data_IF_324958544418
#
_entry.id   IF_324958544418
#
_cell.length_a   1.000
_cell.length_b   1.000
_cell.length_c   1.000
_cell.angle_alpha   90.00
_cell.angle_beta   90.00
_cell.angle_gamma   90.00
#
_symmetry.space_group_name_H-M   'P 1'
#
loop_
_entity.id
_entity.type
_entity.pdbx_description
1 polymer ?
#
# COMPACT_ATOMS: atom_id res chain seq x y z
N UNK A 1 -15.55 -49.38 -49.85
CA UNK A 1 -14.52 -50.02 -49.07
C UNK A 1 -13.45 -49.94 -50.53
N UNK A 2 -12.18 -49.24 -49.72
CA UNK A 2 -11.09 -48.75 -50.18
C UNK A 2 -10.52 -49.93 -51.45
N UNK A 3 -10.16 -49.10 -52.39
CA UNK A 3 -8.99 -49.70 -53.23
C UNK A 3 -8.21 -48.35 -53.41
N UNK A 4 -7.17 -48.35 -52.92
CA UNK A 4 -5.99 -47.44 -52.90
C UNK A 4 -5.12 -47.75 -54.52
N UNK A 5 -4.22 -46.83 -54.73
CA UNK A 5 -2.85 -47.44 -54.53
C UNK A 5 -1.84 -46.49 -55.59
N UNK A 6 -0.62 -45.85 -55.33
CA UNK A 6 0.41 -45.13 -56.07
C UNK A 6 0.41 -44.64 -57.41
N UNK A 7 1.18 -43.67 -57.52
CA UNK A 7 2.66 -42.86 -56.86
C UNK A 7 3.31 -41.94 -57.94
N UNK A 8 3.69 -41.25 -57.60
CA UNK A 8 4.58 -39.86 -58.01
C UNK A 8 5.36 -39.84 -59.43
N UNK A 9 5.26 -38.63 -59.61
CA UNK A 9 6.62 -38.20 -60.33
C UNK A 9 7.25 -38.11 -61.64
N UNK A 10 7.05 -37.31 -62.51
CA UNK A 10 8.46 -36.61 -63.49
C UNK A 10 7.55 -35.29 -63.97
N UNK A 11 8.29 -34.09 -62.93
CA UNK A 11 9.52 -33.41 -63.95
C UNK A 11 8.66 -31.99 -64.94
N UNK A 12 8.90 -30.96 -64.15
CA UNK A 12 9.59 -30.28 -65.04
C UNK A 12 10.00 -30.23 -66.51
N UNK A 13 9.18 -28.88 -67.80
CA UNK A 13 9.82 -27.77 -68.10
C UNK A 13 9.16 -27.73 -69.41
N UNK A 14 8.46 -26.45 -69.57
CA UNK A 14 9.05 -25.90 -70.68
C UNK A 14 7.68 -23.90 -69.77
N UNK A 15 8.12 -23.08 -69.48
CA UNK A 15 9.04 -22.36 -70.23
C UNK A 15 7.60 -21.85 -71.15
N UNK A 16 7.48 -20.47 -70.49
CA UNK A 16 7.50 -18.85 -70.96
C UNK A 16 6.12 -18.83 -72.55
N UNK A 17 5.07 -18.49 -72.44
CA UNK A 17 4.87 -16.95 -73.20
C UNK A 17 4.26 -16.10 -72.11
N UNK A 18 4.99 -14.74 -72.20
CA UNK A 18 4.12 -13.31 -71.46
C UNK A 18 3.03 -13.07 -72.03
N UNK A 19 1.81 -12.50 -70.96
CA UNK A 19 1.07 -11.60 -71.23
C UNK A 19 1.84 -10.98 -69.99
N UNK A 20 1.60 -9.94 -70.15
CA UNK A 20 1.97 -8.18 -68.67
C UNK A 20 0.35 -8.23 -68.09
N UNK A 21 -0.65 -8.18 -67.56
CA UNK A 21 -1.44 -7.42 -67.26
C UNK A 21 -0.84 -6.98 -66.03
N UNK A 22 -1.03 -5.60 -65.94
CA UNK A 22 -0.24 -4.46 -65.18
C UNK A 22 -1.55 -4.46 -64.19
N UNK A 23 -0.85 -4.92 -63.21
CA UNK A 23 -1.17 -5.23 -61.55
C UNK A 23 -1.74 -3.83 -61.07
N UNK A 24 -3.00 -3.35 -61.25
CA UNK A 24 -2.99 -1.93 -60.06
C UNK A 24 -2.22 -2.22 -59.06
N UNK A 25 -1.65 -1.19 -58.27
CA UNK A 25 -1.40 -0.87 -57.03
C UNK A 25 -2.55 -0.53 -56.23
N UNK A 26 -3.11 -1.86 -55.79
CA UNK A 26 -3.58 -1.47 -54.44
C UNK A 26 -2.68 -1.04 -53.42
N UNK A 27 -2.57 0.17 -53.17
CA UNK A 27 -2.33 1.10 -51.76
C UNK A 27 -3.02 0.43 -51.27
N UNK A 28 -2.58 -0.96 -50.28
CA UNK A 28 -2.81 -1.27 -49.22
C UNK A 28 -2.41 -0.14 -47.84
N UNK A 29 -3.37 0.76 -47.93
CA UNK A 29 -3.36 1.82 -47.04
C UNK A 29 -2.99 0.94 -45.15
N UNK A 30 -2.01 0.23 -44.99
CA UNK A 30 -1.55 -0.17 -44.10
C UNK A 30 -2.09 0.89 -42.69
N UNK A 31 -3.34 0.51 -42.42
CA UNK A 31 -3.98 1.18 -41.14
C UNK A 31 -3.08 0.61 -39.96
N UNK A 32 -1.89 1.51 -39.90
CA UNK A 32 -1.47 1.53 -38.74
C UNK A 32 -2.02 1.70 -37.50
N UNK A 33 -3.09 0.79 -36.88
CA UNK A 33 -3.64 1.01 -35.70
C UNK A 33 -2.26 1.24 -34.60
N UNK A 34 -2.05 2.78 -34.31
CA UNK A 34 -1.41 2.79 -32.81
C UNK A 34 -1.44 2.11 -31.92
N UNK A 35 -0.80 1.66 -31.58
CA UNK A 35 -0.61 0.81 -30.34
C UNK A 35 -1.28 1.85 -29.59
N UNK A 36 -2.01 1.64 -28.81
CA UNK A 36 -2.75 1.98 -27.57
C UNK A 36 -1.43 3.12 -26.80
N UNK A 37 -0.88 4.25 -26.24
CA UNK A 37 -0.67 4.98 -25.28
C UNK A 37 -0.27 3.72 -24.36
N UNK A 38 1.14 3.92 -24.11
CA UNK A 38 0.87 2.78 -22.36
C UNK A 38 0.46 3.51 -21.20
N UNK A 39 -0.55 2.78 -20.66
CA UNK A 39 -1.43 3.36 -19.36
C UNK A 39 -0.17 4.63 -18.88
N UNK A 40 -0.69 5.58 -18.03
CA UNK A 40 0.17 6.63 -17.15
C UNK A 40 -0.59 6.59 -16.69
N UNK A 41 -0.62 6.57 -14.87
CA UNK A 41 -1.02 7.25 -13.80
C UNK A 41 -1.14 8.71 -13.94
N UNK A 42 -2.06 9.09 -13.38
CA UNK A 42 -2.33 10.58 -13.24
C UNK A 42 -1.31 11.29 -12.24
N UNK A 43 -0.68 12.72 -12.37
CA UNK A 43 -0.15 12.72 -10.95
C UNK A 43 -1.06 13.98 -10.93
N UNK A 44 -1.40 14.13 -9.33
CA UNK A 44 -2.24 15.17 -8.55
C UNK A 44 -1.67 16.61 -7.80
N UNK A 45 -2.25 17.04 -7.13
CA UNK A 45 -1.14 18.02 -6.58
C UNK A 45 -2.59 18.14 -5.22
N UNK A 46 -1.89 18.31 -4.00
CA UNK A 46 -2.52 18.30 -2.81
C UNK A 46 -2.70 19.30 -1.73
N UNK A 47 -2.67 20.76 -1.86
CA UNK A 47 -3.06 21.74 -1.27
C UNK A 47 -3.29 22.14 0.13
N UNK A 48 -2.68 22.13 0.68
CA UNK A 48 -2.54 22.27 2.65
C UNK A 48 -3.76 21.59 2.82
N UNK A 49 -3.41 20.00 2.87
CA UNK A 49 -4.44 19.29 3.82
C UNK A 49 -3.95 18.69 4.69
N UNK A 50 -4.55 18.43 5.54
CA UNK A 50 -4.05 17.16 6.99
C UNK A 50 -3.36 16.26 6.73
N UNK A 51 -3.10 15.11 7.70
CA UNK A 51 -2.50 14.04 7.51
C UNK A 51 -4.00 13.36 7.29
N UNK A 52 -4.70 13.11 7.64
CA UNK A 52 -6.22 12.34 7.33
C UNK A 52 -6.58 12.63 6.24
N UNK A 53 -6.76 13.94 5.70
CA UNK A 53 -7.28 14.67 4.91
C UNK A 53 -6.21 14.12 3.20
N UNK A 54 -5.23 14.01 3.36
CA UNK A 54 -4.41 13.55 2.01
C UNK A 54 -4.21 12.71 2.23
N UNK A 55 -4.24 11.55 3.13
CA UNK A 55 -4.02 10.11 2.72
C UNK A 55 -5.62 9.26 2.50
N UNK A 56 -7.01 10.38 2.30
CA UNK A 56 -8.22 10.17 2.01
C UNK A 56 -7.72 10.70 0.56
N UNK A 57 -7.51 11.75 0.10
CA UNK A 57 -7.19 12.11 -1.22
C UNK A 57 -6.19 11.55 -1.97
N UNK A 58 -5.46 10.68 -1.41
CA UNK A 58 -4.57 10.47 -2.63
C UNK A 58 -5.36 8.69 -2.63
N UNK A 59 -5.83 8.08 -1.90
CA UNK A 59 -6.90 6.77 -2.02
C UNK A 59 -8.32 7.19 -2.94
N UNK A 60 -8.63 8.25 -2.62
CA UNK A 60 -9.57 8.72 -4.04
C UNK A 60 -9.07 8.92 -4.93
N UNK A 61 -8.00 9.36 -5.41
CA UNK A 61 -7.72 9.36 -6.63
C UNK A 61 -7.28 8.74 -7.68
N UNK A 62 -6.32 7.97 -6.78
CA UNK A 62 -5.80 6.17 -7.27
C UNK A 62 -6.20 4.92 -7.27
N UNK A 63 -8.12 5.22 -6.62
CA UNK A 63 -8.51 4.13 -6.79
C UNK A 63 -8.90 3.33 -8.09
N UNK A 64 -9.18 4.20 -9.07
CA UNK A 64 -9.32 3.72 -10.56
C UNK A 64 -7.84 3.50 -11.20
N UNK A 65 -6.68 3.56 -10.91
CA UNK A 65 -5.51 3.12 -11.16
C UNK A 65 -5.06 1.91 -10.77
N UNK A 66 -5.30 1.49 -9.00
CA UNK A 66 -5.28 0.19 -8.72
C UNK A 66 -6.09 -0.97 -9.23
N UNK A 67 -7.11 -0.45 -9.59
CA UNK A 67 -8.43 -1.37 -10.41
C UNK A 67 -7.40 -1.49 -11.33
N UNK A 68 -6.57 -1.16 -12.24
CA UNK A 68 -6.10 -1.82 -13.42
C UNK A 68 -5.17 -2.64 -13.29
N UNK A 69 -4.88 -2.46 -12.05
CA UNK A 69 -3.34 -3.63 -11.83
C UNK A 69 -3.83 -4.88 -10.87
N UNK A 70 -4.57 -4.42 -9.62
CA UNK A 70 -4.83 -4.77 -8.67
C UNK A 70 -6.27 -6.19 -8.71
N UNK A 71 -5.46 -7.71 -8.93
CA UNK A 71 -6.41 -8.64 -9.01
C UNK A 71 -7.36 -9.41 -7.49
N UNK A 72 -6.49 -8.84 -6.91
CA UNK A 72 -7.13 -9.15 -5.07
C UNK A 72 -8.21 -9.10 -5.20
N UNK A 73 -8.74 -7.65 -5.42
CA UNK A 73 -10.63 -7.83 -5.20
C UNK A 73 -11.35 -8.16 -5.64
N UNK A 74 -11.40 -8.35 -7.05
CA UNK A 74 -12.02 -9.55 -7.84
C UNK A 74 -12.06 -11.07 -7.03
N UNK A 75 -10.68 -10.96 -6.95
CA UNK A 75 -10.75 -12.98 -6.21
C UNK A 75 -11.69 -13.24 -5.27
N UNK A 76 -11.91 -11.46 -4.22
CA UNK A 76 -12.44 -11.82 -3.12
C UNK A 76 -14.12 -11.21 -3.84
N UNK A 77 -14.28 -10.69 -4.74
CA UNK A 77 -15.83 -10.47 -5.04
C UNK A 77 -16.24 -11.66 -5.46
N UNK A 78 -15.84 -12.53 -6.25
CA UNK A 78 -15.54 -13.88 -6.56
C UNK A 78 -15.95 -14.70 -5.36
N UNK A 79 -15.38 -15.20 -4.38
CA UNK A 79 -15.02 -16.00 -3.43
C UNK A 79 -16.59 -15.71 -2.33
N UNK A 80 -16.47 -14.50 -2.17
CA UNK A 80 -17.01 -13.88 -1.41
C UNK A 80 -18.97 -13.56 -1.76
N UNK A 81 -19.21 -13.54 -3.04
CA UNK A 81 -20.18 -13.04 -3.84
C UNK A 81 -20.90 -11.84 -3.46
N UNK A 82 -19.36 -10.93 -3.32
CA UNK A 82 -19.82 -9.40 -3.36
C UNK A 82 -19.95 -9.09 -4.72
N UNK A 83 -20.98 -7.38 -4.44
CA UNK A 83 -21.19 -6.40 -5.59
C UNK A 83 -19.40 -6.18 -6.11
N UNK A 84 -19.09 -6.39 -7.37
CA UNK A 84 -17.65 -5.88 -7.55
C UNK A 84 -17.60 -4.26 -8.09
N UNK A 85 -18.92 -3.88 -8.39
CA UNK A 85 -19.02 -2.43 -8.94
C UNK A 85 -19.59 -1.67 -7.80
N UNK A 86 -20.19 -1.91 -6.51
CA UNK A 86 -20.61 -1.24 -5.31
C UNK A 86 -19.37 -0.38 -5.15
N UNK A 87 -20.00 0.79 -5.32
CA UNK A 87 -18.88 2.34 -5.19
C UNK A 87 -18.40 2.02 -3.40
N UNK A 88 -19.21 1.64 -2.39
CA UNK A 88 -18.69 1.43 -0.91
C UNK A 88 -17.79 0.81 -0.70
N UNK A 89 -17.72 -0.78 -1.70
CA UNK A 89 -16.97 -1.79 -1.85
C UNK A 89 -15.82 -1.31 -2.16
N UNK A 90 -15.58 -0.58 -3.62
CA UNK A 90 -14.52 -0.35 -4.26
C UNK A 90 -13.71 0.76 -3.40
N UNK A 91 -14.59 1.77 -2.43
CA UNK A 91 -13.58 2.81 -1.91
C UNK A 91 -13.11 2.26 -0.73
N UNK A 92 -13.82 1.39 0.20
CA UNK A 92 -13.42 0.79 1.29
C UNK A 92 -12.40 0.10 1.07
N UNK A 93 -12.38 -0.61 -0.06
CA UNK A 93 -11.10 -1.67 -0.30
C UNK A 93 -10.47 -1.30 -0.68
N UNK A 94 -10.40 -0.03 -1.66
CA UNK A 94 -9.25 0.30 -2.44
C UNK A 94 -8.54 1.11 -1.84
N UNK A 95 -9.34 2.07 -0.47
CA UNK A 95 -8.87 3.16 0.54
C UNK A 95 -7.64 2.62 1.29
N UNK A 96 -8.03 0.99 1.82
CA UNK A 96 -6.87 0.02 3.36
C UNK A 96 -6.15 0.15 2.26
N UNK A 97 -6.50 -0.91 0.80
CA UNK A 97 -4.72 -1.35 -0.15
C UNK A 97 -4.35 -0.33 -0.25
N UNK A 98 -4.70 1.06 -0.48
CA UNK A 98 -3.41 1.95 -1.04
C UNK A 98 -2.44 2.37 -0.10
N UNK A 99 -3.55 2.61 1.07
CA UNK A 99 -2.31 3.30 2.31
C UNK A 99 -1.83 1.83 2.58
N UNK A 100 -2.01 0.72 3.02
CA UNK A 100 -1.22 -0.36 2.87
C UNK A 100 -0.02 -0.80 2.26
N UNK A 101 0.12 -0.51 0.92
CA UNK A 101 1.18 -0.19 0.08
C UNK A 101 1.83 0.65 0.66
N UNK A 102 1.46 1.80 0.92
CA UNK A 102 2.28 3.27 0.97
C UNK A 102 2.91 2.70 2.51
N UNK A 103 2.62 2.00 3.16
CA UNK A 103 2.88 1.95 4.75
C UNK A 103 3.40 0.68 4.94
N UNK A 104 4.04 -0.47 4.28
CA UNK A 104 3.60 -1.55 4.35
C UNK A 104 5.42 -1.83 4.61
N UNK A 105 6.09 -2.67 5.11
CA UNK A 105 7.45 -3.64 5.04
C UNK A 105 7.12 -4.72 4.19
N UNK A 106 8.31 -5.56 3.72
CA UNK A 106 8.33 -7.08 3.25
C UNK A 106 8.25 -7.80 4.48
N UNK A 107 9.44 -7.72 5.35
CA UNK A 107 9.58 -8.31 6.00
C UNK A 107 10.15 -7.79 7.96
N UNK A 108 10.14 -8.51 8.44
CA UNK A 108 10.68 -8.06 10.07
C UNK A 108 12.11 -8.13 10.13
N UNK A 109 12.82 -8.07 9.32
CA UNK A 109 14.49 -7.64 9.28
C UNK A 109 14.68 -6.53 9.35
N UNK A 110 15.82 -5.77 10.21
CA UNK A 110 16.67 -4.56 9.79
C UNK A 110 16.45 -4.36 8.41
N UNK A 111 16.03 -2.90 8.59
CA UNK A 111 15.89 -2.39 6.98
C UNK A 111 15.55 -2.44 5.86
N UNK A 112 14.17 -3.77 6.06
CA UNK A 112 13.19 -3.94 5.34
C UNK A 112 12.44 -2.99 4.97
N UNK A 113 11.94 -2.98 3.54
CA UNK A 113 11.08 -1.34 3.62
C UNK A 113 10.28 -1.83 2.31
N UNK A 114 8.90 -1.46 2.26
CA UNK A 114 7.70 -1.39 0.71
C UNK A 114 8.46 -0.84 -0.09
N UNK A 115 7.47 -1.00 -0.80
CA UNK A 115 8.34 -0.65 -2.34
C UNK A 115 7.74 0.80 -2.63
N UNK A 116 7.27 1.82 -1.77
CA UNK A 116 6.79 3.54 -1.91
C UNK A 116 7.49 4.41 -1.50
N UNK A 117 7.17 4.16 -0.33
CA UNK A 117 7.75 5.49 0.78
C UNK A 117 9.06 5.03 1.59
N UNK A 118 9.83 4.34 1.50
CA UNK A 118 10.92 3.70 1.55
C UNK A 118 11.25 3.84 3.37
N UNK A 119 10.15 3.16 4.28
CA UNK A 119 9.91 3.26 5.38
C UNK A 119 10.92 1.99 6.07
N UNK A 120 12.26 1.76 6.65
CA UNK A 120 12.57 0.62 7.21
C UNK A 120 11.93 0.36 8.41
N UNK A 121 11.83 -1.17 8.36
CA UNK A 121 11.82 -1.57 9.63
C UNK A 121 13.05 -1.49 10.79
N UNK A 122 12.70 -0.98 12.04
CA UNK A 122 13.86 -0.95 12.90
C UNK A 122 13.48 -1.88 14.16
N UNK A 123 13.93 -2.60 14.67
CA UNK A 123 13.30 -3.22 16.07
C UNK A 123 14.43 -2.81 17.15
N UNK A 124 14.31 -2.13 18.28
CA UNK A 124 15.00 -1.70 18.81
C UNK A 124 15.47 -2.57 19.98
N UNK A 125 14.60 -3.40 20.02
CA UNK A 125 14.43 -4.60 21.80
C UNK A 125 15.83 -5.78 21.09
N UNK A 126 16.55 -5.45 19.92
CA UNK A 126 18.00 -6.17 19.66
C UNK A 126 18.95 -5.78 20.44
N UNK A 127 20.09 -6.30 20.72
CA UNK A 127 21.40 -5.75 20.98
C UNK A 127 22.41 -6.50 20.02
N UNK A 128 22.87 -5.56 18.79
CA UNK A 128 22.91 -4.65 19.06
C UNK A 128 21.50 -3.48 18.61
N UNK A 129 21.39 -2.26 19.13
CA UNK A 129 20.10 -1.66 18.77
C UNK A 129 20.52 -0.99 17.60
N UNK A 130 19.48 -1.62 16.41
CA UNK A 130 19.72 -1.01 15.19
C UNK A 130 19.40 0.82 15.35
N UNK A 131 18.49 1.13 16.04
CA UNK A 131 18.32 2.43 15.77
C UNK A 131 19.21 3.40 16.39
N UNK A 132 20.57 3.07 16.91
CA UNK A 132 22.04 3.67 17.64
C UNK A 132 22.73 3.64 16.58
N UNK A 133 22.33 3.42 15.01
CA UNK A 133 23.42 4.44 14.16
C UNK A 133 22.31 5.43 13.28
N UNK A 134 21.02 5.31 13.52
CA UNK A 134 20.39 6.57 12.81
C UNK A 134 21.17 7.76 13.12
N UNK A 135 21.59 8.79 12.12
CA UNK A 135 21.50 10.16 12.02
C UNK A 135 20.31 11.36 11.64
N UNK A 136 20.44 12.10 12.34
CA UNK A 136 19.04 13.29 11.84
C UNK A 136 20.26 14.05 10.57
N UNK A 137 19.60 13.52 9.34
CA UNK A 137 19.73 14.23 7.90
C UNK A 137 20.48 15.99 8.30
N UNK A 138 19.78 16.57 8.90
CA UNK A 138 20.05 18.18 9.16
C UNK A 138 21.28 18.35 9.98
N UNK A 139 21.28 17.77 10.60
CA UNK A 139 22.62 18.13 12.17
C UNK A 139 23.91 16.93 12.00
N UNK A 140 23.96 15.49 10.98
CA UNK A 140 24.24 14.81 10.86
C UNK A 140 24.76 13.67 12.42
N UNK A 141 23.69 14.10 13.73
CA UNK A 141 24.30 13.88 15.43
C UNK A 141 23.15 12.07 14.72
N UNK A 142 23.81 11.54 15.55
CA UNK A 142 23.02 10.41 16.00
C UNK A 142 22.04 10.55 16.99
N UNK A 143 20.92 9.74 16.76
CA UNK A 143 19.40 9.88 17.74
C UNK A 143 19.89 9.25 19.03
N UNK A 144 20.84 8.56 19.58
CA UNK A 144 21.94 8.25 20.69
C UNK A 144 21.99 9.41 21.47
N UNK A 145 22.65 10.62 20.61
CA UNK A 145 23.24 11.62 21.03
C UNK A 145 21.90 12.96 21.71
N UNK A 146 20.99 12.75 21.09
CA UNK A 146 19.69 13.75 21.42
C UNK A 146 18.93 12.93 22.17
N UNK A 147 17.99 14.00 23.09
CA UNK A 147 17.78 13.89 24.68
C UNK A 147 16.24 13.15 23.94
N UNK A 148 15.02 12.57 24.53
CA UNK A 148 13.84 12.22 24.42
C UNK A 148 13.13 13.69 24.51
N UNK A 149 12.28 14.36 23.55
CA UNK A 149 11.10 15.12 23.92
C UNK A 149 10.45 14.81 25.16
N UNK A 150 9.76 15.61 25.54
CA UNK A 150 9.36 15.73 26.92
C UNK A 150 8.16 14.89 27.24
N UNK A 151 7.53 14.65 26.37
CA UNK A 151 6.05 13.83 26.47
C UNK A 151 7.01 11.93 26.85
N UNK A 152 8.35 11.71 26.14
CA UNK A 152 9.21 10.45 26.10
C UNK A 152 10.18 10.67 26.79
N UNK A 153 10.17 11.71 27.68
CA UNK A 153 11.40 11.77 29.47
C UNK A 153 11.45 10.12 29.61
N UNK A 154 10.24 8.89 29.64
CA UNK A 154 10.86 7.88 30.14
C UNK A 154 11.92 6.68 29.36
N UNK A 155 12.38 7.35 28.35
CA UNK A 155 13.15 6.98 27.19
C UNK A 155 15.17 7.63 27.70
N UNK A 156 16.03 6.30 27.01
CA UNK A 156 17.51 7.55 27.39
C UNK A 156 17.87 8.34 26.44
N UNK A 157 17.07 8.37 25.21
CA UNK A 157 17.19 8.99 23.77
C UNK A 157 16.35 8.93 22.56
N UNK A 158 16.58 9.58 21.98
CA UNK A 158 15.55 10.01 20.36
C UNK A 158 15.48 8.45 20.01
N UNK A 159 16.37 7.86 20.10
CA UNK A 159 16.55 6.76 19.43
C UNK A 159 15.91 5.10 20.09
N UNK A 160 15.42 5.49 21.17
CA UNK A 160 14.84 4.26 22.24
C UNK A 160 13.22 4.31 22.07
N UNK A 161 12.79 5.69 21.58
CA UNK A 161 11.58 5.91 21.77
C UNK A 161 10.57 4.92 20.82
N UNK A 162 9.66 4.65 21.60
CA UNK A 162 8.35 3.85 20.82
C UNK A 162 7.75 4.85 19.94
N UNK A 163 7.96 4.93 18.85
CA UNK A 163 7.18 5.92 17.96
C UNK A 163 5.66 5.81 17.85
N UNK A 164 4.74 6.98 18.48
CA UNK A 164 3.62 6.91 18.78
C UNK A 164 2.81 7.29 16.90
N UNK A 165 1.87 7.17 17.14
CA UNK A 165 1.09 7.45 15.26
C UNK A 165 0.66 8.83 14.94
N UNK A 166 1.06 9.78 15.89
CA UNK A 166 1.44 11.25 15.76
C UNK A 166 3.24 11.57 15.37
N UNK A 167 3.58 11.02 15.81
CA UNK A 167 5.65 11.08 15.52
C UNK A 167 5.88 10.24 14.44
N UNK A 168 5.36 8.84 14.28
CA UNK A 168 5.32 8.17 12.74
C UNK A 168 5.08 9.10 11.61
N UNK A 169 3.61 9.21 11.59
CA UNK A 169 3.06 10.08 10.61
C UNK A 169 3.59 11.06 10.05
N UNK A 170 4.23 12.28 11.20
CA UNK A 170 4.38 13.95 11.01
C UNK A 170 5.96 13.33 10.76
N UNK A 171 6.70 12.65 10.73
CA UNK A 171 8.01 12.51 10.52
C UNK A 171 8.04 11.94 9.35
N UNK A 172 7.27 11.21 8.41
CA UNK A 172 6.84 10.90 6.97
C UNK A 172 6.58 12.09 6.45
N UNK A 173 5.79 13.08 7.03
CA UNK A 173 5.49 13.89 6.02
C UNK A 173 5.82 15.46 6.19
N UNK A 174 7.12 15.18 6.35
CA UNK A 174 8.05 16.25 6.40
C UNK A 174 8.70 16.33 5.15
N UNK A 175 8.71 17.59 4.67
CA UNK A 175 9.80 17.93 3.36
C UNK A 175 10.41 17.48 2.79
N UNK A 176 11.67 17.11 3.89
CA UNK A 176 12.88 15.95 3.47
C UNK A 176 13.16 14.91 4.05
N UNK A 177 13.46 14.19 3.88
CA UNK A 177 13.62 12.96 4.69
C UNK A 177 14.49 12.74 6.07
N UNK A 178 13.94 12.70 6.95
CA UNK A 178 14.58 13.58 8.52
C UNK A 178 15.54 12.44 8.82
N UNK A 179 16.25 10.95 8.02
CA UNK A 179 16.74 9.95 9.12
C UNK A 179 18.16 9.50 7.85
N UNK A 180 18.87 9.40 8.54
CA UNK A 180 20.12 8.14 7.20
C UNK A 180 20.67 7.47 8.69
N UNK A 181 20.90 6.33 7.97
CA UNK A 181 21.61 5.10 8.42
C UNK A 181 22.84 4.28 7.63
N UNK A 182 23.85 4.16 7.69
CA UNK A 182 24.43 3.55 7.04
C UNK A 182 24.50 2.04 6.67
N UNK A 183 23.87 1.30 7.03
CA UNK A 183 22.47 0.07 6.76
C UNK A 183 21.28 0.18 5.72
N UNK A 184 20.84 1.39 6.02
CA UNK A 184 19.95 1.58 4.60
C UNK A 184 19.50 3.20 4.33
N UNK A 185 20.55 3.53 4.43
CA UNK A 185 20.33 4.55 3.44
C UNK A 185 19.55 5.64 4.16
N UNK A 186 19.12 6.84 3.51
CA UNK A 186 18.04 8.33 4.25
C UNK A 186 16.07 7.75 3.40
N UNK A 187 15.70 7.86 5.10
CA UNK A 187 14.39 7.62 5.31
C UNK A 187 13.21 8.32 5.72
N UNK A 188 12.33 8.93 5.59
CA UNK A 188 11.49 10.02 6.14
C UNK A 188 10.82 9.22 7.42
N UNK A 189 10.88 8.05 7.90
CA UNK A 189 10.22 7.66 9.24
C UNK A 189 10.86 6.37 9.32
N UNK A 190 10.46 5.47 10.32
CA UNK A 190 11.21 4.24 10.73
C UNK A 190 9.69 3.52 11.63
N UNK A 191 9.97 1.96 11.74
CA UNK A 191 9.19 1.55 12.75
C UNK A 191 9.77 0.26 12.54
N UNK A 192 9.25 -0.49 14.06
CA UNK A 192 9.08 -1.97 13.99
C UNK A 192 7.48 -2.20 14.29
N UNK A 193 6.96 -3.35 13.70
CA UNK A 193 6.00 -3.37 13.53
C UNK A 193 4.43 -3.35 14.15
N UNK A 194 4.85 -3.20 15.97
CA UNK A 194 3.66 -2.19 16.45
C UNK A 194 3.02 -0.83 16.02
N UNK A 195 4.48 0.13 16.16
CA UNK A 195 4.80 1.28 16.02
C UNK A 195 4.29 1.94 14.19
N UNK A 196 3.93 1.03 13.27
CA UNK A 196 3.43 0.70 12.14
C UNK A 196 2.15 0.39 12.26
N UNK A 197 1.96 -0.24 13.28
CA UNK A 197 -0.09 -1.13 13.05
C UNK A 197 -0.27 0.19 13.80
N UNK A 198 -0.17 0.76 15.35
CA UNK A 198 -0.74 1.65 15.51
C UNK A 198 -1.07 3.35 14.69
N UNK A 199 0.60 3.06 14.11
CA UNK A 199 -0.35 4.40 12.87
C UNK A 199 -0.94 4.45 11.55
N UNK A 200 -0.99 3.17 11.34
CA UNK A 200 -2.49 2.82 10.58
C UNK A 200 -3.32 2.38 10.95
N UNK A 201 -3.40 2.03 12.18
CA UNK A 201 -5.03 1.86 12.76
C UNK A 201 -5.16 3.40 13.03
N UNK A 202 -4.45 4.28 13.98
CA UNK A 202 -4.83 5.55 14.00
C UNK A 202 -5.29 6.79 12.84
N UNK A 203 -4.82 6.22 11.71
CA UNK A 203 -4.98 6.90 10.53
C UNK A 203 -6.08 6.15 9.89
N UNK A 204 -6.61 4.52 9.58
CA UNK A 204 -7.61 4.33 9.54
C UNK A 204 -9.25 4.67 10.66
N UNK A 205 -8.69 4.94 11.64
CA UNK A 205 -9.60 5.72 12.23
C UNK A 205 -10.03 7.17 12.08
N UNK A 206 -9.16 8.10 11.58
CA UNK A 206 -9.65 9.08 11.55
C UNK A 206 -10.77 9.13 10.35
N UNK A 207 -10.18 8.22 9.40
CA UNK A 207 -11.13 8.30 8.22
C UNK A 207 -12.28 7.20 8.26
N UNK A 208 -12.45 6.99 9.62
CA UNK A 208 -13.82 6.31 9.81
C UNK A 208 -14.12 4.96 9.77
N UNK A 209 -12.77 4.12 9.80
CA UNK A 209 -13.02 2.97 9.91
C UNK A 209 -12.65 2.21 11.45
N UNK A 210 -13.47 0.98 11.76
CA UNK A 210 -13.29 0.49 12.60
C UNK A 210 -12.00 -0.22 13.38
N UNK A 211 -10.81 -0.25 13.27
CA UNK A 211 -9.66 -0.13 12.81
C UNK A 211 -9.26 -0.77 14.74
N UNK A 212 -8.09 -1.84 14.90
CA UNK A 212 -7.55 -1.74 15.85
C UNK A 212 -6.43 -2.65 15.79
N UNK A 213 -5.33 -2.64 16.75
CA UNK A 213 -4.25 -3.39 16.85
C UNK A 213 -4.16 -5.03 17.50
N UNK A 214 -4.09 -5.90 17.18
CA UNK A 214 -3.49 -7.27 17.55
C UNK A 214 -2.12 -7.53 17.80
N UNK A 215 -1.95 -7.93 18.76
CA UNK A 215 -0.48 -8.31 19.28
C UNK A 215 -0.23 -9.41 19.97
N UNK A 216 -0.79 -10.97 19.25
CA UNK A 216 0.04 -12.02 20.27
C UNK A 216 1.42 -12.26 19.85
N UNK A 217 2.14 -12.02 20.98
CA UNK A 217 3.54 -12.75 21.60
C UNK A 217 4.29 -11.71 21.17
N UNK A 218 5.63 -11.52 20.07
CA UNK A 218 6.18 -10.18 20.03
C UNK A 218 5.41 -9.61 18.38
N UNK A 219 4.59 -9.90 17.15
CA UNK A 219 4.61 -9.49 16.59
C UNK A 219 2.90 -9.02 16.65
N UNK A 220 2.73 -7.93 15.75
CA UNK A 220 0.73 -7.27 15.82
C UNK A 220 0.96 -6.92 14.44
N UNK A 221 -0.18 -6.80 14.08
CA UNK A 221 -1.09 -6.22 12.95
C UNK A 221 -2.23 -5.38 13.23
N UNK A 222 -3.01 -5.00 12.07
CA UNK A 222 -4.37 -4.43 12.61
C UNK A 222 -5.67 -5.23 11.80
N UNK A 223 -6.26 -5.17 12.49
CA UNK A 223 -7.79 -5.90 11.85
C UNK A 223 -8.83 -4.61 12.34
N UNK A 224 -9.50 -4.92 10.98
CA UNK A 224 -10.64 -3.85 10.42
C UNK A 224 -11.96 -4.71 10.43
N UNK A 225 -12.46 -4.25 10.84
CA UNK A 225 -14.28 -5.18 10.50
C UNK A 225 -15.05 -4.36 9.19
N UNK A 226 -15.25 -4.97 8.31
CA UNK A 226 -15.16 -4.10 7.03
C UNK A 226 -16.43 -4.18 6.30
N UNK A 227 -17.44 -3.67 6.43
CA UNK A 227 -18.71 -4.27 5.66
C UNK A 227 -18.64 -3.68 4.15
N UNK A 228 -19.23 -4.82 3.32
CA UNK A 228 -19.33 -4.74 2.39
C UNK A 228 -20.59 -5.25 1.91
N UNK A 229 -21.03 -4.71 0.63
CA UNK A 229 -22.10 -5.30 -0.16
C UNK A 229 -22.42 -7.03 -1.26
N UNK A 230 -23.01 -7.67 -0.73
CA UNK A 230 -23.11 -8.80 -1.47
C UNK A 230 -23.84 -8.49 -3.18
N UNK A 231 -23.43 -9.28 -3.96
CA UNK A 231 -24.44 -9.11 -5.60
C UNK A 231 -25.92 -8.82 -5.06
N UNK A 232 -26.50 -9.30 -3.99
CA UNK A 232 -27.88 -9.35 -3.40
C UNK A 232 -28.37 -8.06 -2.80
N UNK A 233 -27.39 -6.95 -2.40
CA UNK A 233 -27.71 -5.56 -1.75
C UNK A 233 -27.77 -6.08 -0.20
N UNK A 234 -27.38 -7.18 0.21
CA UNK A 234 -27.18 -7.35 1.65
C UNK A 234 -25.21 -6.85 2.27
N UNK A 235 -25.82 -5.62 3.30
CA UNK A 235 -24.73 -5.63 3.83
C UNK A 235 -24.14 -7.37 4.65
N UNK A 236 -22.77 -7.42 4.52
CA UNK A 236 -22.21 -8.52 5.43
C UNK A 236 -20.32 -7.83 5.87
N UNK A 237 -19.76 -8.54 6.81
CA UNK A 237 -18.97 -7.63 7.51
C UNK A 237 -18.07 -8.50 7.46
N UNK A 238 -16.72 -8.41 7.33
CA UNK A 238 -15.63 -8.97 7.06
C UNK A 238 -14.59 -8.43 8.40
N UNK A 239 -14.09 -9.60 9.10
CA UNK A 239 -12.59 -9.65 9.67
C UNK A 239 -11.49 -9.52 8.66
N UNK A 240 -10.86 -8.19 8.67
CA UNK A 240 -9.87 -7.79 7.47
C UNK A 240 -8.53 -7.77 8.23
N UNK A 241 -7.50 -8.57 7.78
CA UNK A 241 -5.83 -8.82 8.51
C UNK A 241 -5.52 -7.80 7.66
N UNK A 242 -4.52 -6.59 8.17
CA UNK A 242 -3.69 -5.73 7.54
C UNK A 242 -2.11 -5.58 8.42
N UNK A 243 -1.13 -6.32 7.78
CA UNK A 243 0.06 -6.49 8.53
C UNK A 243 0.89 -5.84 7.61
N UNK A 244 0.98 -4.61 8.22
CA UNK A 244 2.40 -3.64 7.54
C UNK A 244 3.72 -3.98 7.80
N UNK A 245 3.92 -5.40 8.36
CA UNK A 245 5.68 -5.82 8.61
C UNK A 245 5.76 -6.77 7.72
N UNK A 246 5.14 -7.55 6.88
CA UNK A 246 4.74 -8.60 5.81
C UNK A 246 3.98 -8.42 4.24
N UNK A 247 3.49 -6.98 4.70
CA UNK A 247 3.12 -7.09 3.32
C UNK A 247 1.66 -8.12 3.26
N UNK A 248 0.90 -8.35 3.84
CA UNK A 248 -0.34 -8.86 3.82
C UNK A 248 -1.49 -8.09 4.33
N UNK A 249 -2.64 -7.76 3.08
CA UNK A 249 -4.05 -7.58 3.15
C UNK A 249 -4.98 -8.83 2.72
N UNK A 250 -5.35 -9.26 4.06
CA UNK A 250 -6.50 -10.39 3.91
C UNK A 250 -7.77 -10.07 4.43
N UNK A 251 -9.23 -10.20 3.35
CA UNK A 251 -10.16 -10.14 3.86
C UNK A 251 -10.74 -11.47 4.46
N UNK A 252 -10.18 -12.17 5.58
CA UNK A 252 -10.08 -13.25 6.17
C UNK A 252 -11.42 -13.93 5.89
N UNK A 253 -12.83 -13.62 7.12
CA UNK A 253 -13.93 -14.30 6.83
C UNK A 253 -15.00 -13.57 7.06
N UNK A 254 -16.16 -13.75 6.81
CA UNK A 254 -17.48 -13.25 7.29
C UNK A 254 -17.29 -13.45 8.71
N UNK A 255 -17.64 -12.35 9.37
CA UNK A 255 -18.07 -12.23 10.91
C UNK A 255 -19.59 -11.73 11.38
N UNK A 256 -20.10 -12.26 12.43
CA UNK A 256 -21.82 -11.77 12.63
C UNK A 256 -21.31 -10.68 13.93
N UNK A 257 -22.63 -10.35 13.87
CA UNK A 257 -22.69 -9.03 15.19
C UNK A 257 -22.19 -9.35 16.30
N UNK A 258 -22.88 -11.29 16.87
CA UNK A 258 -22.23 -11.52 18.38
C UNK A 258 -20.39 -10.97 18.53
N UNK A 259 -19.01 -11.50 17.23
CA UNK A 259 -18.07 -11.37 16.89
C UNK A 259 -17.85 -10.15 17.30
N UNK A 260 -18.60 -9.19 16.66
CA UNK A 260 -18.08 -7.41 16.09
C UNK A 260 -18.26 -7.42 17.56
N UNK A 261 -19.71 -7.34 18.03
CA UNK A 261 -19.60 -7.03 20.09
C UNK A 261 -18.40 -7.28 20.90
N UNK A 262 -17.93 -8.52 21.08
CA UNK A 262 -16.72 -8.81 21.45
C UNK A 262 -15.64 -8.24 20.83
N UNK A 263 -15.31 -8.02 19.95
CA UNK A 263 -13.93 -7.55 19.35
C UNK A 263 -13.89 -6.27 19.60
N UNK A 264 -15.00 -5.21 19.56
CA UNK A 264 -14.77 -3.65 20.10
C UNK A 264 -14.98 -3.43 21.46
N UNK A 265 -14.91 -4.89 22.40
CA UNK A 265 -14.92 -4.29 23.95
C UNK A 265 -13.48 -5.24 24.08
N UNK A 266 -13.27 -6.09 23.55
CA UNK A 266 -11.52 -6.47 23.37
C UNK A 266 -10.75 -5.72 23.20
N UNK A 267 -9.96 -5.04 23.82
CA UNK A 267 -8.64 -3.78 23.68
C UNK A 267 -7.36 -4.43 23.96
N UNK A 268 -7.64 -6.25 24.21
CA UNK A 268 -6.39 -6.68 24.51
C UNK A 268 -5.89 -6.00 26.26
N UNK A 269 -5.01 -6.81 26.43
CA UNK A 269 -4.64 -7.01 27.91
C UNK A 269 -2.86 -6.24 27.66
N UNK A 270 -1.85 -6.16 28.62
CA UNK A 270 -0.90 -5.61 28.72
C UNK A 270 -0.58 -4.83 27.46
N UNK A 271 0.62 -4.86 26.74
CA UNK A 271 1.10 -4.35 25.68
C UNK A 271 0.47 -3.85 24.34
N UNK A 272 -1.07 -4.91 24.05
CA UNK A 272 -2.17 -4.55 22.79
C UNK A 272 -2.90 -3.24 23.20
N UNK A 273 -3.18 -3.46 24.62
CA UNK A 273 -4.06 -2.62 25.21
C UNK A 273 -3.41 -1.03 25.05
N UNK A 274 -2.04 -1.30 25.04
CA UNK A 274 -1.53 -0.10 25.24
C UNK A 274 -1.61 0.41 24.01
N UNK A 275 -1.09 -0.04 22.45
CA UNK A 275 -0.98 0.02 21.42
C UNK A 275 -2.15 0.28 20.95
N UNK A 276 -3.42 0.18 21.38
CA UNK A 276 -4.93 0.80 21.12
C UNK A 276 -5.33 1.79 21.44
N UNK A 277 -4.82 1.94 23.18
CA UNK A 277 -5.14 3.30 23.50
C UNK A 277 -4.39 4.24 22.51
N UNK A 278 -3.12 4.20 22.36
CA UNK A 278 -2.51 4.99 21.76
C UNK A 278 -3.44 5.38 20.50
N UNK A 279 -3.47 4.46 19.78
CA UNK A 279 -3.99 4.57 18.51
C UNK A 279 -5.44 5.01 18.38
N UNK A 280 -5.81 4.91 19.78
CA UNK A 280 -7.89 5.56 20.11
C UNK A 280 -7.56 7.26 20.68
N UNK A 281 -6.66 7.26 20.77
CA UNK A 281 -6.26 8.76 21.67
C UNK A 281 -6.69 9.49 20.85
N UNK A 282 -7.96 10.48 21.53
CA UNK A 282 -8.36 12.06 21.18
C UNK A 282 -6.61 12.84 20.72
N UNK A 283 -5.90 12.93 21.48
CA UNK A 283 -4.81 13.76 21.64
C UNK A 283 -3.81 13.42 19.93
N UNK A 284 -3.83 11.96 19.75
CA UNK A 284 -3.14 11.82 19.18
C UNK A 284 -3.99 12.46 17.25
N UNK A 285 -5.01 11.72 17.45
CA UNK A 285 -6.19 12.27 16.56
C UNK A 285 -6.33 13.62 16.37
N UNK A 286 -6.34 14.64 17.05
CA UNK A 286 -5.89 16.12 17.08
C UNK A 286 -4.81 16.26 16.30
N UNK A 287 -3.69 15.70 17.25
CA UNK A 287 -2.76 16.15 15.99
C UNK A 287 -2.17 15.74 14.60
N UNK A 288 -2.95 15.05 14.21
CA UNK A 288 -2.96 14.50 12.92
C UNK A 288 -3.97 15.36 11.80
N UNK A 289 -5.18 15.71 12.93
CA UNK A 289 -5.79 16.72 12.12
C UNK A 289 -5.15 18.09 11.60
N UNK A 290 -4.71 18.48 12.42
CA UNK A 290 -4.34 19.50 13.00
C UNK A 290 -2.66 19.60 12.05
N UNK A 291 -1.92 19.23 11.74
CA UNK A 291 -0.87 19.05 10.77
C UNK A 291 -0.89 18.96 9.29
N UNK A 292 -0.70 20.05 8.68
CA UNK A 292 -1.06 20.53 7.77
C UNK A 292 0.70 19.97 6.77
N UNK A 293 0.17 19.10 5.83
CA UNK A 293 1.15 18.22 5.00
C UNK A 293 2.06 19.38 3.92
N UNK A 294 3.48 19.68 3.64
CA UNK A 294 3.80 20.50 3.19
C UNK A 294 3.92 19.89 1.61
N UNK A 295 3.64 21.04 0.91
CA UNK A 295 3.67 20.12 -0.65
C UNK A 295 4.85 19.68 -1.34
N UNK A 296 5.60 19.93 -0.59
CA UNK A 296 7.13 19.05 -1.75
C UNK A 296 6.43 17.78 -0.62
N UNK A 297 6.22 17.37 0.22
CA UNK A 297 5.91 16.18 0.89
C UNK A 297 5.42 15.61 0.89
N UNK A 298 4.17 16.23 -0.16
CA UNK A 298 3.03 15.52 -0.54
C UNK A 298 3.81 15.37 -2.22
N UNK A 299 4.08 15.95 -2.43
CA UNK A 299 4.68 15.80 -3.99
C UNK A 299 5.81 14.65 -4.14
N UNK A 300 6.09 14.45 -3.11
CA UNK A 300 7.66 13.68 -2.90
C UNK A 300 6.63 11.93 -2.73
N UNK A 301 5.77 12.20 -2.15
CA UNK A 301 5.28 11.10 -1.71
C UNK A 301 4.07 10.19 -2.86
N UNK A 302 3.31 11.86 -3.86
CA UNK A 302 2.96 11.34 -4.72
C UNK A 302 3.52 10.96 -6.17
N UNK A 303 4.73 11.11 -6.06
CA UNK A 303 5.62 10.80 -7.48
C UNK A 303 6.56 9.26 -7.30
N UNK A 304 6.38 8.68 -5.63
CA UNK A 304 6.58 7.62 -5.60
C UNK A 304 5.75 6.65 -5.97
N UNK A 305 4.19 7.04 -5.48
CA UNK A 305 3.12 6.55 -5.85
C UNK A 305 2.98 6.21 -7.20
N UNK A 306 3.17 7.35 -8.26
CA UNK A 306 2.46 7.10 -9.41
C UNK A 306 3.46 6.23 -9.86
N UNK A 307 5.29 6.24 -9.21
CA UNK A 307 5.81 5.44 -10.25
C UNK A 307 5.83 3.96 -9.57
N UNK A 308 5.40 3.80 -8.63
CA UNK A 308 4.66 2.29 -8.25
C UNK A 308 4.25 2.07 -9.04
N UNK A 309 2.38 2.81 -9.52
CA UNK A 309 1.65 2.28 -10.48
C UNK A 309 2.23 1.99 -11.64
N UNK A 310 2.69 2.75 -12.41
CA UNK A 310 2.90 2.90 -13.85
C UNK A 310 3.88 1.73 -13.63
N UNK A 311 4.76 1.17 -12.78
CA UNK A 311 5.49 -0.05 -12.94
C UNK A 311 4.65 -1.27 -12.46
N UNK A 312 3.21 -1.63 -11.69
CA UNK A 312 2.83 -2.54 -11.66
C UNK A 312 2.33 -2.66 -12.57
N UNK A 313 1.25 -1.67 -13.30
CA UNK A 313 0.97 -1.96 -14.95
C UNK A 313 1.34 -2.29 -15.83
N UNK A 314 2.87 -2.17 -15.97
CA UNK A 314 4.01 -2.49 -17.06
C UNK A 314 4.37 -4.43 -16.84
N UNK A 315 4.32 -4.57 -15.91
CA UNK A 315 4.53 -6.04 -15.37
C UNK A 315 3.69 -6.51 -15.81
N UNK A 316 2.29 -6.14 -16.02
CA UNK A 316 1.37 -7.28 -16.42
C UNK A 316 1.21 -7.69 -18.03
#
# INVERSE_FOLDING_TARGET
MIKHLILFVFVLLSLASCEQNKAKEVKNDVVILSQPEPYKAAVYSYDSLSIPQFFQAIADNHMADYMEFDSSYLFYCRTFKLDKDDSTNLKSYYTIKILHDLLTSKTSEDCSRGDILNIPYMWHWLDPNPRHEIRMVSTGQLLTEIGPPAEFKRYNSYADIDRTPFLYLSDLVQENPKYYSPSCDTFPTFGWCSEREMAFSALMRTLGFNAKVKAPGIHSWTEIILPMKTVQGKTVYFKTRIDNTYDVFDLEHEVDNVFISEWEHDLGNGTPRWYNRMAFSEGQARRLNACVIPLKAAERIETKLVNYINGSITEK
#
